data_IF_203238019524
#
_entry.id   IF_203238019524
#
_cell.length_a   1.000
_cell.length_b   1.000
_cell.length_c   1.000
_cell.angle_alpha   90.00
_cell.angle_beta   90.00
_cell.angle_gamma   90.00
#
_symmetry.space_group_name_H-M   'P 1'
#
loop_
_entity.id
_entity.type
_entity.pdbx_description
1 polymer ?
#
# COMPACT_ATOMS: atom_id res chain seq x y z
N UNK A 1 -36.95 9.35 -11.78
CA UNK A 1 -36.30 9.98 -10.91
C UNK A 1 -34.84 9.67 -10.52
N UNK A 2 -34.09 10.51 -10.87
CA UNK A 2 -32.21 9.93 -11.07
C UNK A 2 -31.80 9.79 -9.84
N UNK A 3 -31.24 8.91 -9.37
CA UNK A 3 -30.41 8.88 -7.93
C UNK A 3 -28.73 9.06 -8.53
N UNK A 4 -28.55 10.24 -8.21
CA UNK A 4 -26.95 10.65 -8.11
C UNK A 4 -26.69 10.03 -6.88
N UNK A 5 -25.24 9.01 -7.19
CA UNK A 5 -24.72 8.84 -5.97
C UNK A 5 -23.71 10.14 -5.50
N UNK A 6 -25.20 10.06 -3.99
CA UNK A 6 -24.14 10.47 -2.87
C UNK A 6 -23.13 9.60 -2.22
N UNK A 7 -21.76 9.84 -2.66
CA UNK A 7 -20.59 9.18 -2.19
C UNK A 7 -20.42 9.86 -0.81
N UNK A 8 -21.19 9.56 0.29
CA UNK A 8 -20.51 10.25 2.10
C UNK A 8 -19.27 9.86 2.04
N UNK A 9 -18.50 10.71 1.76
CA UNK A 9 -16.99 10.73 2.30
C UNK A 9 -17.06 11.00 3.91
N UNK A 10 -16.79 10.09 4.53
CA UNK A 10 -16.11 10.10 6.18
C UNK A 10 -14.84 10.78 6.65
N UNK A 11 -14.96 12.36 6.26
CA UNK A 11 -13.72 13.30 6.50
C UNK A 11 -14.15 13.28 8.04
N UNK A 12 -12.87 12.57 8.65
CA UNK A 12 -12.61 13.68 9.90
C UNK A 12 -11.57 14.37 10.03
N UNK A 13 -12.75 15.86 10.47
CA UNK A 13 -11.50 17.10 10.36
C UNK A 13 -11.04 17.32 11.03
N UNK A 14 -9.19 17.07 11.12
CA UNK A 14 -8.22 17.73 11.96
C UNK A 14 -8.11 19.49 10.84
N UNK A 15 -8.08 20.05 11.94
CA UNK A 15 -8.14 21.48 10.77
C UNK A 15 -6.97 21.78 10.04
N UNK A 16 -5.99 21.26 9.66
CA UNK A 16 -4.76 21.69 9.16
C UNK A 16 -4.66 20.34 8.06
N UNK A 17 -4.87 18.95 7.73
CA UNK A 17 -4.61 18.29 6.96
C UNK A 17 -5.77 17.91 5.41
N UNK A 18 -4.79 17.88 3.99
CA UNK A 18 -4.96 17.69 2.91
C UNK A 18 -4.84 16.28 3.04
N UNK A 19 -6.41 15.17 2.27
CA UNK A 19 -6.57 14.37 1.94
C UNK A 19 -7.07 13.12 3.09
N UNK A 20 -7.35 11.96 2.50
CA UNK A 20 -8.18 11.58 1.22
C UNK A 20 -9.45 10.91 1.05
N UNK A 21 -9.88 10.53 0.30
CA UNK A 21 -11.18 10.00 0.08
C UNK A 21 -12.11 8.44 1.27
N UNK A 22 -12.69 8.41 2.04
CA UNK A 22 -12.89 7.31 2.76
C UNK A 22 -14.47 6.92 2.51
N UNK A 23 -14.85 5.68 2.59
CA UNK A 23 -16.01 5.16 2.40
C UNK A 23 -16.57 4.69 3.52
N UNK A 24 -17.47 5.49 4.33
CA UNK A 24 -17.98 4.74 4.74
C UNK A 24 -19.49 5.05 5.14
N UNK A 25 -19.32 3.96 5.52
CA UNK A 25 -21.50 3.59 5.78
C UNK A 25 -21.78 4.03 6.86
N UNK A 26 -21.99 4.60 7.65
CA UNK A 26 -22.97 4.84 9.38
C UNK A 26 -24.58 4.63 9.09
N UNK A 27 -25.32 4.33 10.15
CA UNK A 27 -26.30 3.72 10.58
C UNK A 27 -27.03 3.34 9.16
N UNK A 28 -26.67 2.69 8.79
CA UNK A 28 -27.83 2.38 7.66
C UNK A 28 -28.38 1.16 7.80
N UNK A 29 -30.17 0.75 7.16
CA UNK A 29 -30.61 -0.45 7.45
C UNK A 29 -30.16 -1.41 6.95
N UNK A 30 -29.58 -2.64 7.21
CA UNK A 30 -29.05 -3.76 6.01
C UNK A 30 -29.75 -4.96 6.56
N UNK A 31 -29.64 -5.89 5.60
CA UNK A 31 -30.18 -7.22 6.18
C UNK A 31 -29.71 -8.39 5.60
N UNK A 32 -29.57 -9.02 6.95
CA UNK A 32 -28.81 -10.30 7.12
C UNK A 32 -29.42 -11.73 6.23
N UNK A 33 -28.83 -11.75 5.66
CA UNK A 33 -29.04 -13.20 4.59
C UNK A 33 -29.10 -14.39 5.45
N UNK A 34 -28.48 -14.41 6.41
CA UNK A 34 -28.52 -15.68 7.22
C UNK A 34 -29.16 -16.12 8.07
N UNK A 35 -29.28 -14.73 8.56
CA UNK A 35 -30.80 -14.74 9.72
C UNK A 35 -31.29 -14.30 9.42
N UNK A 36 -31.94 -13.88 8.30
CA UNK A 36 -33.33 -13.62 7.55
C UNK A 36 -33.70 -11.99 8.12
N UNK A 37 -33.02 -11.33 8.93
CA UNK A 37 -33.45 -10.19 9.72
C UNK A 37 -32.65 -8.82 8.82
N UNK A 38 -33.55 -8.07 9.17
CA UNK A 38 -33.02 -6.52 9.56
C UNK A 38 -32.27 -5.88 10.64
N UNK A 39 -31.93 -5.26 10.51
CA UNK A 39 -30.40 -4.90 11.88
C UNK A 39 -30.23 -3.12 11.18
N UNK A 40 -29.52 -2.88 11.99
CA UNK A 40 -29.18 -1.38 11.85
C UNK A 40 -27.37 -1.48 12.39
N UNK A 41 -26.81 -1.33 10.50
CA UNK A 41 -25.34 -1.49 10.39
C UNK A 41 -24.96 -0.21 11.10
N UNK A 42 -24.14 -0.02 12.15
CA UNK A 42 -23.66 1.17 12.96
C UNK A 42 -22.67 1.52 12.11
N UNK A 43 -21.81 0.54 11.55
CA UNK A 43 -21.00 1.11 11.03
C UNK A 43 -19.98 0.22 9.32
N UNK A 44 -19.76 0.55 8.50
CA UNK A 44 -19.00 -0.65 8.02
C UNK A 44 -18.48 -0.07 6.67
N UNK A 45 -16.99 -0.20 6.59
CA UNK A 45 -15.86 0.54 5.87
C UNK A 45 -15.36 -0.74 4.65
N UNK A 46 -15.63 0.08 3.50
CA UNK A 46 -15.46 -0.54 2.44
C UNK A 46 -14.10 -0.95 1.52
N UNK A 47 -13.83 0.16 1.31
CA UNK A 47 -12.61 0.66 0.54
C UNK A 47 -11.90 2.10 0.86
N UNK A 48 -10.75 2.39 0.55
CA UNK A 48 -10.29 3.59 0.31
C UNK A 48 -9.02 3.96 -0.45
N UNK A 49 -8.47 4.70 -0.85
CA UNK A 49 -7.46 5.07 -2.03
C UNK A 49 -6.73 6.18 -1.16
N UNK A 50 -5.38 5.43 -0.38
CA UNK A 50 -4.62 5.81 -0.16
C UNK A 50 -3.47 6.26 -0.87
N UNK A 51 -2.66 7.38 -0.70
CA UNK A 51 -0.94 7.48 -0.94
C UNK A 51 -0.29 6.55 0.21
N UNK A 52 0.65 6.76 0.11
CA UNK A 52 1.86 5.37 0.63
C UNK A 52 1.77 6.01 2.05
N UNK A 53 1.27 7.54 2.74
CA UNK A 53 1.87 7.96 3.93
C UNK A 53 0.54 7.67 4.64
N UNK A 54 -0.33 7.59 4.04
CA UNK A 54 -1.82 7.57 4.45
C UNK A 54 -1.96 5.57 4.42
N UNK A 55 -1.46 4.98 3.87
CA UNK A 55 -1.61 3.49 3.85
C UNK A 55 -0.60 3.40 5.08
N UNK A 56 0.35 3.54 5.28
CA UNK A 56 1.16 3.09 6.72
C UNK A 56 0.30 3.81 8.08
N UNK A 57 -0.53 4.93 8.09
CA UNK A 57 -1.13 4.69 9.50
C UNK A 57 -2.27 4.11 9.25
N UNK A 58 -3.32 3.34 7.98
CA UNK A 58 -4.43 2.76 7.96
C UNK A 58 -3.73 1.34 8.57
N UNK A 59 -2.86 0.79 7.90
CA UNK A 59 -2.18 -0.65 7.68
C UNK A 59 -1.41 -0.91 8.83
N UNK A 60 -1.36 -0.13 9.78
CA UNK A 60 -0.16 0.11 11.12
C UNK A 60 1.24 -0.16 10.44
N UNK A 61 1.60 0.18 9.16
CA UNK A 61 2.88 -0.09 8.29
C UNK A 61 3.52 0.77 8.64
N UNK A 62 4.64 0.48 8.24
CA UNK A 62 5.98 1.83 8.56
C UNK A 62 6.24 2.24 7.02
N UNK A 63 6.22 3.30 7.33
CA UNK A 63 6.70 4.14 6.05
C UNK A 63 7.93 5.26 6.26
N UNK A 64 8.39 4.49 7.44
CA UNK A 64 10.05 4.77 7.00
C UNK A 64 10.87 3.85 7.74
N UNK A 65 12.13 4.19 7.22
CA UNK A 65 13.86 3.20 7.08
C UNK A 65 13.82 2.20 5.98
N UNK A 66 13.76 0.68 6.10
CA UNK A 66 14.34 -0.42 5.22
C UNK A 66 13.11 -1.16 4.85
N UNK A 67 11.96 -1.13 5.89
CA UNK A 67 10.67 -2.09 6.06
C UNK A 67 9.52 -1.57 5.14
N UNK A 68 9.89 -0.28 4.81
CA UNK A 68 8.60 0.36 3.76
C UNK A 68 7.69 -0.50 2.98
N UNK A 69 8.72 -1.40 1.75
CA UNK A 69 7.94 -1.60 1.00
C UNK A 69 6.83 -2.96 1.36
N UNK A 70 5.88 -2.99 1.15
CA UNK A 70 4.70 -3.65 1.02
C UNK A 70 5.07 -5.23 1.03
N UNK A 71 5.44 -5.11 0.14
CA UNK A 71 5.96 -6.42 -0.98
C UNK A 71 7.03 -7.12 -0.39
N UNK A 72 8.24 -6.45 -0.53
CA UNK A 72 9.52 -7.13 -0.21
C UNK A 72 9.79 -7.21 1.41
N UNK A 73 8.89 -6.50 1.94
CA UNK A 73 9.30 -6.56 3.65
C UNK A 73 10.84 -5.94 4.38
N UNK A 74 11.34 -6.97 4.44
CA UNK A 74 12.91 -7.15 5.04
C UNK A 74 13.43 -7.86 3.66
N UNK A 75 12.75 -8.45 2.65
CA UNK A 75 13.80 -8.84 1.86
C UNK A 75 14.10 -7.57 0.75
N UNK A 76 13.70 -6.70 0.82
CA UNK A 76 14.17 -5.05 0.24
C UNK A 76 15.79 -5.53 0.36
N UNK A 77 15.70 -4.64 -1.32
CA UNK A 77 17.27 -4.35 -1.84
C UNK A 77 17.37 -2.52 -1.74
N UNK A 78 16.43 -2.06 -1.23
CA UNK A 78 16.70 -0.67 -0.81
C UNK A 78 18.10 -0.28 0.09
N UNK A 79 18.92 0.86 -0.19
CA UNK A 79 19.85 1.20 0.31
C UNK A 79 20.27 2.38 0.62
N UNK A 80 21.06 3.06 1.70
CA UNK A 80 21.20 4.21 1.79
C UNK A 80 21.97 5.26 1.39
N UNK A 81 21.44 6.23 0.60
CA UNK A 81 22.92 7.11 -0.34
C UNK A 81 23.46 7.56 0.51
N UNK A 82 24.51 7.74 0.03
CA UNK A 82 26.13 7.57 0.78
C UNK A 82 25.83 9.22 1.55
N UNK A 83 26.12 10.32 0.32
CA UNK A 83 25.59 11.54 0.93
C UNK A 83 24.34 12.26 0.97
N UNK A 84 23.39 11.43 1.08
CA UNK A 84 22.41 12.05 0.82
C UNK A 84 21.50 11.61 2.78
N UNK A 85 22.33 10.47 2.74
CA UNK A 85 21.48 9.71 4.13
C UNK A 85 20.37 9.08 4.23
N UNK A 86 19.58 9.40 3.40
CA UNK A 86 18.23 8.93 2.40
C UNK A 86 17.68 7.65 2.18
N UNK A 87 17.18 6.43 2.63
CA UNK A 87 16.80 5.10 2.08
C UNK A 87 16.19 5.28 0.60
N UNK A 88 16.90 4.93 -0.37
CA UNK A 88 16.76 4.65 -1.47
C UNK A 88 15.84 3.29 -2.05
N UNK A 89 14.94 3.28 -2.98
CA UNK A 89 14.46 1.96 -3.45
C UNK A 89 14.67 1.73 -5.33
N UNK A 90 15.44 2.86 -5.59
CA UNK A 90 16.03 3.07 -7.07
C UNK A 90 16.96 1.64 -7.12
N UNK A 91 16.59 1.02 -8.27
CA UNK A 91 17.31 -0.45 -8.97
C UNK A 91 16.71 -1.38 -8.38
N UNK A 92 15.89 -1.01 -7.13
CA UNK A 92 15.32 -2.34 -6.28
C UNK A 92 14.55 -3.31 -7.16
N UNK A 93 13.97 -2.79 -8.25
CA UNK A 93 12.91 -3.52 -8.97
C UNK A 93 13.08 -3.92 -10.20
N UNK A 94 14.28 -4.48 -10.34
CA UNK A 94 15.01 -5.10 -11.82
C UNK A 94 14.85 -6.72 -11.61
N UNK A 95 14.69 -7.13 -9.90
CA UNK A 95 14.54 -8.57 -9.75
C UNK A 95 13.22 -8.89 -10.31
N UNK A 96 12.41 -7.85 -10.32
CA UNK A 96 10.86 -8.14 -11.09
C UNK A 96 10.53 -8.30 -12.60
N UNK A 97 11.64 -8.11 -13.47
CA UNK A 97 11.96 -8.39 -14.44
C UNK A 97 12.23 -9.93 -14.82
N UNK A 98 11.81 -10.35 -16.00
CA UNK A 98 11.86 -11.70 -16.71
C UNK A 98 13.12 -11.98 -16.87
N UNK A 99 13.79 -13.13 -16.43
CA UNK A 99 14.96 -13.63 -15.55
C UNK A 99 16.23 -13.21 -17.14
N UNK A 100 15.39 -13.50 -18.50
CA UNK A 100 16.09 -13.13 -19.67
C UNK A 100 16.01 -11.26 -20.44
N UNK A 101 15.33 -10.38 -19.42
CA UNK A 101 15.33 -9.17 -19.78
C UNK A 101 16.30 -8.96 -20.02
N UNK A 102 17.09 -7.77 -20.84
CA UNK A 102 18.30 -7.41 -21.08
C UNK A 102 18.84 -6.00 -19.87
N UNK A 103 17.62 -5.55 -19.14
CA UNK A 103 18.07 -4.52 -18.42
C UNK A 103 18.77 -5.51 -16.61
N UNK A 104 18.89 -6.83 -16.99
CA UNK A 104 19.00 -7.56 -15.74
C UNK A 104 20.74 -7.70 -15.35
N UNK A 105 21.06 -7.60 -16.48
CA UNK A 105 22.78 -7.81 -17.10
C UNK A 105 23.69 -6.22 -16.90
N UNK A 106 22.82 -5.00 -16.92
CA UNK A 106 23.25 -3.79 -17.23
C UNK A 106 23.74 -3.18 -15.97
N UNK A 107 25.07 -3.44 -16.07
CA UNK A 107 25.71 -3.01 -14.89
C UNK A 107 25.91 -1.46 -14.76
N UNK A 108 26.03 -0.65 -15.48
CA UNK A 108 26.31 1.01 -15.63
C UNK A 108 25.17 2.01 -16.06
N UNK A 109 24.11 1.28 -16.13
CA UNK A 109 22.74 2.20 -17.10
C UNK A 109 21.59 2.59 -15.38
N UNK A 110 22.08 1.99 -14.50
CA UNK A 110 21.25 2.23 -13.52
C UNK A 110 21.80 2.54 -12.47
N UNK A 111 22.78 1.30 -11.75
CA UNK A 111 23.26 1.76 -10.41
C UNK A 111 24.82 1.41 -10.35
N UNK A 112 25.67 1.59 -10.52
CA UNK A 112 27.37 1.62 -10.67
C UNK A 112 27.68 0.37 -10.56
N UNK A 113 28.41 -0.44 -11.41
CA UNK A 113 28.66 -1.72 -10.87
C UNK A 113 27.97 -2.38 -10.64
N UNK A 114 26.36 -2.74 -10.63
CA UNK A 114 25.24 -3.30 -10.28
C UNK A 114 24.30 -4.08 -11.37
N UNK A 115 24.31 -5.86 -11.32
CA UNK A 115 23.85 -6.47 -12.25
C UNK A 115 22.96 -7.56 -10.96
N UNK A 116 21.54 -7.29 -11.57
CA UNK A 116 20.39 -8.19 -11.07
C UNK A 116 20.33 -9.59 -11.90
N UNK A 117 20.45 -10.49 -10.89
CA UNK A 117 20.24 -11.87 -11.52
C UNK A 117 19.05 -12.70 -10.37
N UNK A 118 19.06 -12.08 -9.71
CA UNK A 118 18.17 -12.17 -8.17
C UNK A 118 16.88 -12.73 -8.58
N UNK A 119 16.09 -13.54 -7.92
CA UNK A 119 14.46 -13.93 -8.22
C UNK A 119 14.09 -12.76 -7.48
N UNK A 120 12.57 -12.26 -7.77
CA UNK A 120 11.68 -11.45 -6.60
C UNK A 120 11.73 -11.63 -5.24
N UNK A 121 11.78 -10.84 -4.06
CA UNK A 121 11.53 -11.40 -3.35
C UNK A 121 10.50 -11.99 -2.69
N UNK A 122 10.27 -12.97 -2.08
CA UNK A 122 8.97 -13.83 -1.89
C UNK A 122 8.12 -12.74 -1.53
N UNK A 123 6.72 -12.66 -1.87
CA UNK A 123 5.58 -11.60 -1.30
C UNK A 123 5.44 -12.35 0.43
N UNK A 124 5.73 -11.32 0.86
CA UNK A 124 5.42 -11.06 2.37
C UNK A 124 4.31 -12.12 3.33
N UNK A 125 4.01 -13.47 3.41
CA UNK A 125 3.21 -13.58 4.03
C UNK A 125 2.90 -12.78 4.59
N UNK A 126 1.05 -12.30 4.57
CA UNK A 126 -0.24 -11.33 5.42
C UNK A 126 0.57 -12.63 6.90
N UNK A 127 0.75 -11.45 7.82
CA UNK A 127 0.65 -12.22 9.22
C UNK A 127 -0.56 -12.52 9.04
N UNK A 128 -1.30 -13.70 9.24
CA UNK A 128 -2.61 -14.26 9.70
C UNK A 128 -3.24 -13.53 10.70
N UNK A 129 -2.63 -12.97 11.95
CA UNK A 129 -2.70 -12.95 13.06
C UNK A 129 -2.68 -11.45 13.42
N UNK A 130 -3.98 -11.03 13.12
CA UNK A 130 -4.46 -9.91 14.21
C UNK A 130 -6.19 -9.90 13.80
#
# INVERSE_FOLDING_TARGET
MKYEFMFLCLIIPSPKHPGPKLNLWISVEAYDISLKQKFTLRAAYLWSIHDFLAYGIFAGWSVYGTLTCPICGADTRCFRLEFGGKICYFDCHRCWLPSDHIFKGKKNTFRKDTICYDEPPKKAKRARNC
#
